data_IF_327027809146
#
_entry.id   IF_327027809146
#
_cell.length_a   1.000
_cell.length_b   1.000
_cell.length_c   1.000
_cell.angle_alpha   90.00
_cell.angle_beta   90.00
_cell.angle_gamma   90.00
#
_symmetry.space_group_name_H-M   'P 1'
#
loop_
_entity.id
_entity.type
_entity.pdbx_description
1 polymer ?
#
# COMPACT_ATOMS: atom_id res chain seq x y z
N UNK A 1 -39.77 -2.91 -26.54
CA UNK A 1 -38.70 -2.40 -27.01
C UNK A 1 -38.23 -1.07 -26.31
N UNK A 2 -38.85 0.31 -27.14
CA UNK A 2 -38.15 1.69 -26.26
C UNK A 2 -39.55 1.81 -25.61
N UNK A 3 -40.62 1.88 -25.28
CA UNK A 3 -41.55 1.97 -24.32
C UNK A 3 -40.86 1.29 -23.32
N UNK A 4 -40.62 -0.36 -23.09
CA UNK A 4 -39.64 -0.78 -22.14
C UNK A 4 -39.04 -0.09 -21.35
N UNK A 5 -37.64 0.18 -22.64
CA UNK A 5 -36.66 1.23 -21.73
C UNK A 5 -36.66 2.04 -21.07
N UNK A 6 -37.99 3.07 -21.43
CA UNK A 6 -38.51 3.82 -20.94
C UNK A 6 -38.88 4.00 -19.53
N UNK A 7 -39.55 2.70 -19.27
CA UNK A 7 -40.52 2.34 -18.28
C UNK A 7 -39.76 1.89 -17.38
N UNK A 8 -38.34 1.02 -17.94
CA UNK A 8 -37.61 0.53 -16.98
C UNK A 8 -36.93 1.69 -16.24
N UNK A 9 -36.29 2.77 -16.95
CA UNK A 9 -35.29 3.69 -16.50
C UNK A 9 -35.90 4.74 -15.35
N UNK A 10 -37.42 4.00 -15.65
CA UNK A 10 -38.35 5.36 -14.31
C UNK A 10 -38.68 4.65 -13.20
N UNK A 11 -38.00 2.86 -13.17
CA UNK A 11 -38.40 2.12 -12.02
C UNK A 11 -37.24 1.73 -11.60
N UNK A 12 -35.99 2.72 -11.57
CA UNK A 12 -34.60 2.75 -11.79
C UNK A 12 -34.48 3.52 -10.24
N UNK A 13 -33.93 2.52 -8.75
CA UNK A 13 -33.92 3.57 -7.69
C UNK A 13 -32.78 4.56 -7.43
N UNK A 14 -32.62 4.98 -6.48
CA UNK A 14 -31.11 5.99 -6.58
C UNK A 14 -30.22 5.04 -6.24
N UNK A 15 -30.02 4.07 -5.73
CA UNK A 15 -29.01 3.17 -5.58
C UNK A 15 -28.80 2.17 -6.41
N UNK A 16 -29.42 2.28 -7.66
CA UNK A 16 -29.19 1.51 -9.30
C UNK A 16 -28.29 2.69 -9.89
N UNK A 17 -28.28 3.75 -9.48
CA UNK A 17 -27.15 4.82 -10.49
C UNK A 17 -25.84 4.82 -9.68
N UNK A 18 -25.69 4.79 -8.21
CA UNK A 18 -24.76 5.05 -7.46
C UNK A 18 -23.27 3.59 -8.23
N UNK A 19 -23.37 2.74 -8.76
CA UNK A 19 -22.48 1.92 -9.41
C UNK A 19 -21.97 2.62 -10.70
N UNK A 20 -23.01 2.86 -11.67
CA UNK A 20 -22.44 3.23 -12.80
C UNK A 20 -21.84 4.91 -12.85
N UNK A 21 -22.63 5.78 -11.80
CA UNK A 21 -21.87 6.93 -11.43
C UNK A 21 -19.75 7.02 -10.83
N UNK A 22 -19.95 5.90 -10.15
CA UNK A 22 -18.39 5.24 -9.59
C UNK A 22 -17.64 5.21 -10.66
N UNK A 23 -18.65 4.18 -11.21
CA UNK A 23 -17.51 3.69 -12.62
C UNK A 23 -17.21 4.59 -13.77
N UNK A 24 -17.95 5.50 -13.70
CA UNK A 24 -17.42 6.83 -14.93
C UNK A 24 -16.58 7.53 -13.83
N UNK A 25 -16.88 7.94 -12.69
CA UNK A 25 -15.52 9.05 -11.93
C UNK A 25 -14.41 8.04 -12.09
N UNK A 26 -14.44 6.45 -11.51
CA UNK A 26 -13.57 5.96 -11.73
C UNK A 26 -12.53 5.96 -12.94
N UNK A 27 -12.68 5.93 -13.96
CA UNK A 27 -12.86 5.96 -15.09
C UNK A 27 -12.01 7.25 -15.82
N UNK A 28 -12.95 8.29 -15.39
CA UNK A 28 -12.93 9.49 -15.63
C UNK A 28 -10.98 10.20 -14.84
N UNK A 29 -11.21 9.50 -13.51
CA UNK A 29 -9.84 9.88 -12.72
C UNK A 29 -8.67 8.84 -13.36
N UNK A 30 -8.90 7.93 -13.95
CA UNK A 30 -7.84 7.17 -14.75
C UNK A 30 -6.83 7.41 -16.14
N UNK A 31 -7.94 8.15 -16.48
CA UNK A 31 -8.21 8.60 -17.78
C UNK A 31 -7.40 10.02 -17.42
N UNK A 32 -7.63 11.11 -16.59
CA UNK A 32 -7.05 12.20 -16.21
C UNK A 32 -5.90 12.15 -15.48
N UNK A 33 -5.69 11.13 -14.77
CA UNK A 33 -3.82 10.68 -14.36
C UNK A 33 -3.26 10.18 -15.75
N UNK A 34 -3.74 9.39 -15.92
CA UNK A 34 -2.62 9.04 -17.65
C UNK A 34 -2.40 10.04 -18.26
N UNK A 35 -3.70 10.76 -18.39
CA UNK A 35 -3.41 12.40 -18.87
C UNK A 35 -2.30 13.25 -18.92
N UNK A 36 -2.45 13.32 -17.46
CA UNK A 36 -1.32 14.21 -16.41
C UNK A 36 0.27 13.73 -16.68
N UNK A 37 0.07 11.76 -16.63
CA UNK A 37 1.51 11.39 -16.76
C UNK A 37 2.19 11.63 -17.88
N UNK A 38 1.18 11.30 -19.08
CA UNK A 38 1.83 11.90 -20.42
C UNK A 38 2.16 13.24 -20.51
N UNK A 39 1.76 14.09 -20.22
CA UNK A 39 2.05 15.43 -20.41
C UNK A 39 2.80 16.13 -19.56
N UNK A 40 3.42 15.82 -18.01
CA UNK A 40 4.12 16.19 -17.16
C UNK A 40 5.18 15.57 -17.20
N UNK A 41 4.92 14.05 -16.84
CA UNK A 41 5.87 12.93 -16.62
C UNK A 41 6.66 13.01 -15.22
N UNK A 42 5.90 13.75 -14.17
CA UNK A 42 6.12 13.81 -12.95
C UNK A 42 6.03 12.39 -12.36
N UNK A 43 6.79 11.74 -11.08
CA UNK A 43 6.57 10.84 -10.58
C UNK A 43 6.14 10.36 -9.66
N UNK A 44 5.49 10.96 -9.48
CA UNK A 44 4.05 10.89 -8.48
C UNK A 44 3.14 10.13 -9.18
N UNK A 45 3.03 10.96 -10.44
CA UNK A 45 1.71 10.64 -11.05
C UNK A 45 1.23 8.75 -11.40
N UNK A 46 2.83 8.38 -11.59
CA UNK A 46 2.75 6.78 -11.38
C UNK A 46 1.88 6.45 -10.83
N UNK A 47 2.38 6.61 -9.16
CA UNK A 47 1.13 6.04 -8.15
C UNK A 47 -0.16 6.26 -8.12
N UNK A 48 -0.08 7.69 -8.46
CA UNK A 48 -1.87 8.01 -9.14
C UNK A 48 -2.45 6.99 -9.85
N UNK A 49 -2.14 7.07 -10.86
CA UNK A 49 -2.48 5.87 -12.11
C UNK A 49 -2.89 4.74 -11.74
N UNK A 50 -1.65 4.00 -10.33
CA UNK A 50 -1.93 2.73 -9.68
C UNK A 50 -2.83 2.59 -9.02
N UNK A 51 -3.47 3.75 -8.47
CA UNK A 51 -4.35 4.02 -7.19
C UNK A 51 -5.93 4.01 -8.23
N UNK A 52 -5.98 4.84 -9.37
CA UNK A 52 -6.98 4.89 -10.30
C UNK A 52 -7.64 3.52 -10.59
N UNK A 53 -5.89 3.01 -11.18
CA UNK A 53 -6.51 1.94 -11.82
C UNK A 53 -7.03 0.79 -10.38
N UNK A 54 -6.66 0.34 -9.30
CA UNK A 54 -7.11 -0.49 -8.40
C UNK A 54 -8.86 0.15 -8.40
N UNK A 55 -9.12 1.64 -8.24
CA UNK A 55 -10.33 2.05 -7.74
C UNK A 55 -11.25 1.71 -9.13
N UNK A 56 -10.58 1.86 -10.54
CA UNK A 56 -11.56 1.57 -11.85
C UNK A 56 -11.42 -0.09 -11.77
N UNK A 57 -10.74 -0.57 -11.20
CA UNK A 57 -11.38 -2.13 -10.95
C UNK A 57 -12.24 -3.11 -10.03
N UNK A 58 -11.91 -1.84 -9.09
CA UNK A 58 -13.15 -1.96 -8.02
C UNK A 58 -14.66 -1.59 -8.53
N UNK A 59 -14.75 -0.14 -9.36
CA UNK A 59 -15.83 0.03 -10.01
C UNK A 59 -16.34 -1.24 -10.95
N UNK A 60 -15.48 -1.54 -11.35
CA UNK A 60 -16.39 -3.04 -12.86
C UNK A 60 -16.56 -3.68 -11.80
N UNK A 61 -16.10 -4.70 -11.24
CA UNK A 61 -16.67 -5.71 -10.33
C UNK A 61 -17.79 -4.95 -9.63
N UNK A 62 -18.12 -3.61 -9.11
CA UNK A 62 -18.93 -3.00 -8.36
C UNK A 62 -20.43 -3.39 -9.60
N UNK A 63 -20.03 -2.74 -10.74
CA UNK A 63 -21.17 -2.85 -12.05
C UNK A 63 -21.05 -4.75 -12.27
N UNK A 64 -20.08 -5.11 -12.94
CA UNK A 64 -20.49 -6.18 -13.65
C UNK A 64 -20.97 -7.79 -12.63
N UNK A 65 -20.47 -7.72 -11.19
CA UNK A 65 -21.22 -8.44 -10.27
C UNK A 65 -21.87 -8.05 -9.03
N UNK A 66 -22.68 -7.25 -8.99
CA UNK A 66 -23.16 -6.44 -8.06
C UNK A 66 -23.27 -7.49 -6.74
N UNK A 67 -22.81 -7.20 -5.49
CA UNK A 67 -22.72 -7.71 -4.06
C UNK A 67 -21.57 -8.46 -4.11
N UNK A 68 -21.41 -9.30 -4.72
CA UNK A 68 -19.74 -9.72 -4.97
C UNK A 68 -18.37 -8.57 -4.65
N UNK A 69 -18.39 -7.33 -4.75
CA UNK A 69 -17.78 -6.32 -4.01
C UNK A 69 -16.78 -6.42 -3.18
N UNK A 70 -17.42 -6.75 -1.83
CA UNK A 70 -17.19 -7.13 -0.52
C UNK A 70 -16.57 -8.15 -0.32
N UNK A 71 -17.17 -9.08 -1.21
CA UNK A 71 -16.22 -10.51 -0.83
C UNK A 71 -14.92 -10.73 -1.81
N UNK A 72 -14.69 -9.61 -2.52
CA UNK A 72 -13.51 -9.72 -3.89
C UNK A 72 -12.85 -8.15 -3.57
N UNK A 73 -13.13 -7.72 -2.56
CA UNK A 73 -12.61 -6.42 -2.16
C UNK A 73 -11.09 -6.65 -1.75
N UNK A 74 -10.77 -8.05 -0.46
CA UNK A 74 -9.41 -8.10 -0.34
C UNK A 74 -8.58 -9.14 -0.97
N UNK A 75 -9.14 -10.03 -2.21
CA UNK A 75 -8.40 -10.28 -3.03
C UNK A 75 -8.16 -9.70 -4.43
N UNK A 76 -8.64 -8.16 -4.35
CA UNK A 76 -8.53 -7.11 -5.82
C UNK A 76 -7.41 -6.60 -5.30
N UNK A 77 -7.46 -5.94 -3.91
CA UNK A 77 -6.73 -5.07 -2.91
C UNK A 77 -5.11 -5.81 -3.25
N UNK A 78 -5.19 -7.57 -2.34
CA UNK A 78 -3.89 -7.85 -3.09
C UNK A 78 -3.00 -7.97 -4.25
N UNK A 79 -4.32 -8.32 -5.37
CA UNK A 79 -3.62 -8.73 -6.43
C UNK A 79 -3.15 -7.52 -6.98
N UNK A 80 -4.04 -5.93 -6.40
CA UNK A 80 -3.09 -4.49 -7.41
C UNK A 80 -2.16 -4.41 -6.70
N UNK A 81 -1.81 -4.49 -5.24
CA UNK A 81 -1.29 -4.15 -4.35
C UNK A 81 -0.25 -5.26 -5.09
N UNK A 82 0.06 -6.69 -5.23
CA UNK A 82 1.21 -6.87 -5.77
C UNK A 82 1.63 -7.34 -7.32
N UNK A 83 0.85 -6.78 -7.72
CA UNK A 83 0.94 -6.32 -9.09
C UNK A 83 1.71 -4.83 -9.40
N UNK A 84 1.40 -4.08 -8.60
CA UNK A 84 1.72 -2.44 -8.49
C UNK A 84 2.94 -2.94 -8.00
N UNK A 85 3.69 -3.65 -6.92
CA UNK A 85 4.97 -3.79 -6.15
C UNK A 85 5.84 -4.57 -7.21
N UNK A 86 5.39 -5.23 -8.15
CA UNK A 86 5.95 -5.96 -8.84
C UNK A 86 6.47 -4.82 -10.58
N UNK A 87 5.66 -3.95 -10.73
CA UNK A 87 5.48 -3.11 -11.68
C UNK A 87 7.05 -2.04 -10.80
N UNK A 88 6.57 -1.50 -9.88
CA UNK A 88 7.64 -1.23 -9.30
C UNK A 88 8.91 -1.48 -9.04
N UNK A 89 9.00 -2.97 -9.02
CA UNK A 89 10.69 -3.85 -9.02
C UNK A 89 11.08 -3.56 -10.16
N UNK A 90 10.40 -3.97 -11.39
CA UNK A 90 10.83 -3.51 -12.49
C UNK A 90 10.92 -2.17 -12.95
N UNK A 91 10.41 -1.02 -12.19
CA UNK A 91 10.78 0.20 -12.96
C UNK A 91 12.55 0.80 -11.72
N UNK A 92 12.42 0.15 -10.69
CA UNK A 92 13.90 0.03 -9.82
C UNK A 92 14.93 -0.56 -10.46
N UNK A 93 14.57 -1.95 -10.77
CA UNK A 93 15.92 -2.56 -11.29
C UNK A 93 16.78 -2.16 -12.59
N UNK A 94 15.47 -1.31 -13.43
CA UNK A 94 16.03 -0.76 -14.54
C UNK A 94 16.89 0.15 -14.27
N UNK A 95 17.03 0.90 -13.39
CA UNK A 95 17.59 2.21 -13.27
C UNK A 95 18.97 2.27 -11.78
N UNK A 96 19.96 0.57 -12.39
CA UNK A 96 20.52 0.74 -11.24
C UNK A 96 21.53 1.85 -10.76
N UNK A 97 21.91 2.83 -11.61
CA UNK A 97 22.68 4.12 -10.93
C UNK A 97 22.06 5.36 -10.90
N UNK A 98 20.89 5.15 -10.89
CA UNK A 98 19.64 5.89 -10.56
C UNK A 98 19.66 7.54 -11.02
N UNK A 99 20.17 7.46 -12.44
CA UNK A 99 20.17 8.63 -13.11
C UNK A 99 19.42 8.86 -14.36
N UNK A 100 18.18 8.44 -14.03
CA UNK A 100 16.56 8.39 -14.50
C UNK A 100 15.32 8.31 -13.41
N UNK A 101 14.19 9.32 -13.72
CA UNK A 101 13.19 9.33 -13.15
C UNK A 101 12.49 8.20 -12.72
N UNK A 102 13.21 6.84 -13.18
CA UNK A 102 12.73 5.63 -13.05
C UNK A 102 12.48 5.35 -11.60
N UNK A 103 13.82 5.60 -10.71
CA UNK A 103 13.96 5.05 -9.31
C UNK A 103 13.03 5.98 -8.93
N UNK A 104 12.30 7.15 -8.82
CA UNK A 104 11.42 8.22 -8.25
C UNK A 104 9.55 7.55 -8.59
N UNK A 105 9.73 6.87 -10.03
CA UNK A 105 8.15 6.20 -10.17
C UNK A 105 8.25 5.72 -9.68
N UNK A 106 9.74 4.24 -9.46
CA UNK A 106 9.23 3.08 -8.47
C UNK A 106 9.09 3.33 -6.89
N UNK A 107 9.42 4.39 -6.39
CA UNK A 107 9.15 5.24 -4.97
C UNK A 107 7.90 5.38 -4.98
N UNK A 108 6.85 5.80 -6.06
CA UNK A 108 5.47 6.35 -5.79
C UNK A 108 4.66 5.10 -6.16
N UNK A 109 5.09 4.05 -6.66
CA UNK A 109 4.54 2.74 -7.22
C UNK A 109 4.81 1.90 -6.03
N UNK A 110 5.62 1.62 -5.40
CA UNK A 110 6.01 0.92 -3.69
C UNK A 110 5.00 1.88 -2.91
N UNK A 111 4.82 2.96 -3.21
CA UNK A 111 4.17 4.09 -1.77
C UNK A 111 2.57 3.70 -2.15
N UNK A 112 2.14 3.32 -3.55
CA UNK A 112 0.70 2.99 -3.79
C UNK A 112 0.76 1.33 -3.56
N UNK A 113 1.63 0.37 -3.97
CA UNK A 113 1.54 -0.77 -3.49
C UNK A 113 1.43 -1.23 -1.75
N UNK A 114 2.30 -0.42 -1.03
CA UNK A 114 2.28 -0.72 0.18
C UNK A 114 1.11 -0.63 1.11
N UNK A 115 0.11 0.11 0.84
CA UNK A 115 -1.46 0.32 1.73
C UNK A 115 -2.69 -1.11 1.24
N UNK A 116 -1.99 -1.14 -0.54
CA UNK A 116 -3.19 -2.21 -0.56
C UNK A 116 -2.94 -3.76 -0.02
N UNK A 117 -1.37 -3.99 0.01
CA UNK A 117 -0.74 -5.14 0.68
C UNK A 117 -1.17 -5.39 2.26
N UNK A 118 -0.77 -3.90 2.72
CA UNK A 118 -1.22 -4.40 3.96
C UNK A 118 -2.64 -4.29 4.32
N UNK A 119 -3.21 -3.47 4.00
CA UNK A 119 -4.52 -3.35 4.18
C UNK A 119 -5.16 -4.68 3.97
N UNK A 120 -4.92 -5.55 3.27
CA UNK A 120 -5.43 -6.86 2.72
C UNK A 120 -4.77 -7.96 3.09
N UNK A 121 -3.91 -7.94 3.95
CA UNK A 121 -3.42 -9.08 4.80
C UNK A 121 -3.48 -8.32 6.06
N UNK A 122 -4.01 -7.47 6.33
CA UNK A 122 -4.62 -7.48 7.84
C UNK A 122 -5.93 -7.37 7.83
N UNK A 123 -6.78 -6.98 7.09
CA UNK A 123 -8.13 -7.52 6.61
C UNK A 123 -8.09 -9.11 6.61
N UNK A 124 -7.25 -9.50 5.93
CA UNK A 124 -7.19 -11.09 6.15
C UNK A 124 -7.13 -11.84 7.73
N UNK A 125 -6.23 -11.34 8.20
CA UNK A 125 -6.06 -11.52 9.97
C UNK A 125 -7.06 -11.06 10.88
N UNK A 126 -7.51 -9.93 10.83
CA UNK A 126 -9.20 -9.26 11.33
C UNK A 126 -10.57 -10.28 11.11
N UNK A 127 -10.12 -10.28 9.75
CA UNK A 127 -11.92 -10.57 9.70
C UNK A 127 -12.66 -9.60 9.24
N UNK A 128 -14.32 -9.06 9.36
CA UNK A 128 -14.99 -8.00 9.28
C UNK A 128 -14.92 -7.51 10.62
N UNK A 129 -14.26 -7.93 11.77
CA UNK A 129 -14.04 -7.57 13.21
C UNK A 129 -13.84 -6.47 13.01
N UNK A 130 -14.77 -5.28 14.08
CA UNK A 130 -14.30 -3.67 14.16
C UNK A 130 -13.32 -3.92 15.53
N UNK A 131 -13.22 -4.84 16.06
CA UNK A 131 -12.16 -4.61 17.44
C UNK A 131 -11.16 -5.72 17.22
N UNK A 132 -9.94 -5.02 17.40
CA UNK A 132 -8.68 -5.91 16.95
C UNK A 132 -8.05 -6.46 18.35
N UNK A 133 -8.19 -7.90 18.33
CA UNK A 133 -7.52 -8.58 19.64
C UNK A 133 -5.95 -8.18 20.34
N UNK A 134 -5.30 -8.28 21.10
CA UNK A 134 -4.46 -8.75 21.25
C UNK A 134 -3.53 -9.66 20.25
N UNK A 135 -3.75 -10.66 20.28
CA UNK A 135 -3.33 -11.70 19.23
C UNK A 135 -3.43 -11.61 17.90
N UNK A 136 -4.24 -10.54 17.46
CA UNK A 136 -4.20 -10.51 15.42
C UNK A 136 -2.90 -9.00 15.64
N UNK A 137 -3.36 -8.17 16.43
CA UNK A 137 -2.49 -7.12 16.69
C UNK A 137 -0.57 -7.39 16.59
N UNK A 138 -0.80 -8.58 17.37
CA UNK A 138 0.63 -8.89 17.60
C UNK A 138 1.22 -9.81 16.16
N UNK A 139 0.19 -10.68 15.41
CA UNK A 139 0.50 -11.11 13.98
C UNK A 139 0.55 -9.82 12.95
N UNK A 140 -0.25 -8.88 13.27
CA UNK A 140 -0.14 -7.48 12.56
C UNK A 140 1.38 -6.90 12.07
N UNK A 141 2.05 -6.62 13.87
CA UNK A 141 3.62 -6.61 13.87
C UNK A 141 4.49 -7.02 13.31
N UNK A 142 4.39 -8.75 13.45
CA UNK A 142 4.72 -9.76 12.80
C UNK A 142 5.16 -9.41 11.20
N UNK A 143 3.70 -9.32 10.62
CA UNK A 143 3.80 -8.86 9.26
C UNK A 143 4.74 -7.45 8.94
N UNK A 144 4.36 -6.75 9.74
CA UNK A 144 4.80 -5.40 9.41
C UNK A 144 6.18 -5.27 9.61
N UNK A 145 6.83 -6.51 10.39
CA UNK A 145 8.06 -7.08 10.48
C UNK A 145 8.88 -7.03 9.52
N UNK A 146 8.16 -8.11 8.67
CA UNK A 146 8.57 -9.14 7.80
C UNK A 146 8.78 -7.95 6.70
N UNK A 147 7.61 -7.22 6.42
CA UNK A 147 7.21 -6.21 5.13
C UNK A 147 8.74 -5.16 4.87
N UNK A 148 9.03 -5.19 6.51
CA UNK A 148 9.85 -4.38 7.27
C UNK A 148 11.38 -4.47 6.79
N UNK A 149 11.95 -5.65 6.90
CA UNK A 149 12.68 -6.32 6.27
C UNK A 149 13.20 -6.76 4.49
N UNK A 150 11.97 -6.96 4.25
CA UNK A 150 11.69 -6.56 2.34
C UNK A 150 11.92 -5.08 2.10
N UNK A 151 11.56 -4.32 2.53
CA UNK A 151 11.91 -2.83 2.78
C UNK A 151 13.41 -2.65 2.56
N UNK A 152 13.94 -3.19 4.12
CA UNK A 152 15.53 -3.04 3.77
C UNK A 152 16.04 -3.27 3.29
N UNK A 153 15.94 -4.56 2.26
CA UNK A 153 16.85 -5.47 1.24
C UNK A 153 16.75 -4.89 0.14
N UNK A 154 15.67 -3.94 -0.05
CA UNK A 154 15.27 -3.28 -1.45
C UNK A 154 15.99 -2.43 -1.27
N UNK A 155 15.83 -1.73 -0.39
CA UNK A 155 16.12 -0.01 0.09
C UNK A 155 15.44 0.76 -0.63
N UNK A 156 14.37 0.54 0.21
CA UNK A 156 12.91 1.73 -0.54
C UNK A 156 12.48 1.43 1.32
N UNK A 157 12.58 2.58 1.43
CA UNK A 157 11.69 3.28 2.69
C UNK A 157 10.39 3.66 2.62
N UNK A 158 9.90 3.53 1.19
CA UNK A 158 7.91 3.61 0.84
C UNK A 158 7.53 2.69 1.44
N UNK A 159 8.04 1.55 1.64
CA UNK A 159 6.43 0.41 2.18
C UNK A 159 6.66 0.45 3.23
N UNK A 160 7.59 1.21 4.00
CA UNK A 160 7.18 1.52 5.75
C UNK A 160 6.61 2.32 5.80
N UNK A 161 6.61 3.61 5.53
CA UNK A 161 5.48 4.60 5.39
C UNK A 161 4.28 4.11 5.02
N UNK A 162 3.84 3.23 4.25
CA UNK A 162 2.57 3.04 4.27
C UNK A 162 1.79 2.22 4.79
N UNK A 163 3.61 1.32 5.67
CA UNK A 163 2.63 0.35 6.90
C UNK A 163 2.56 1.63 8.51
N UNK A 164 2.86 2.44 8.33
CA UNK A 164 2.86 3.23 9.58
C UNK A 164 1.44 3.21 10.36
N UNK A 165 0.24 3.72 9.70
CA UNK A 165 -0.85 3.58 10.59
C UNK A 165 -1.44 2.05 10.96
N UNK A 166 -0.97 1.06 10.60
CA UNK A 166 -1.65 -0.20 11.32
C UNK A 166 -0.57 -0.59 12.35
N UNK A 167 0.83 -0.14 11.74
CA UNK A 167 1.95 0.36 12.82
C UNK A 167 1.16 0.54 14.37
N UNK A 168 0.55 2.06 14.07
CA UNK A 168 0.07 2.73 15.06
C UNK A 168 -1.10 2.11 15.97
N UNK A 169 -1.93 1.37 15.16
CA UNK A 169 -3.37 0.66 15.25
C UNK A 169 -2.57 -0.68 16.24
N UNK A 170 -1.59 -1.32 15.74
CA UNK A 170 -1.04 -2.01 16.50
C UNK A 170 -0.66 -2.13 18.04
N UNK A 171 0.33 -1.37 18.05
CA UNK A 171 1.09 -0.71 19.01
C UNK A 171 -0.48 -0.05 19.82
N UNK A 172 -1.24 0.87 19.80
CA UNK A 172 -2.40 1.36 21.13
C UNK A 172 -3.17 0.32 21.12
N UNK A 173 -3.62 -1.06 20.43
CA UNK A 173 -3.79 -2.51 20.99
C UNK A 173 -2.86 -2.96 22.04
N UNK A 174 -2.04 -3.17 22.02
CA UNK A 174 -0.91 -3.73 22.60
C UNK A 174 -1.07 -2.96 24.62
N UNK A 175 -0.73 -2.10 23.86
CA UNK A 175 -0.28 -0.53 25.18
C UNK A 175 -2.15 -0.51 25.99
N UNK A 176 -3.34 -0.89 25.67
CA UNK A 176 -4.80 -1.22 25.71
C UNK A 176 -4.77 -2.18 27.14
N UNK A 177 -4.10 -3.35 26.61
CA UNK A 177 -3.99 -4.51 27.02
C UNK A 177 -3.12 -4.08 28.61
N UNK A 178 -2.40 -3.58 28.72
CA UNK A 178 -1.53 -2.55 29.67
C UNK A 178 -2.84 -2.42 31.00
N UNK A 179 -3.89 -1.54 30.54
CA UNK A 179 -5.22 -1.48 31.41
C UNK A 179 -4.67 0.18 31.72
N UNK A 180 -3.87 0.46 30.67
CA UNK A 180 -3.80 2.34 31.05
C UNK A 180 -5.09 3.02 30.91
N UNK A 181 -4.70 4.36 30.97
CA UNK A 181 -6.17 5.18 30.49
C UNK A 181 -5.56 6.09 29.14
N UNK A 182 -7.19 6.26 28.76
CA UNK A 182 -7.26 6.32 26.82
C UNK A 182 -6.44 7.29 26.38
N UNK A 183 -5.87 8.57 27.12
CA UNK A 183 -5.01 9.46 27.07
C UNK A 183 -3.35 8.99 26.76
N UNK A 184 -3.20 8.09 28.60
CA UNK A 184 -2.18 7.72 28.16
C UNK A 184 -1.57 6.77 26.78
N UNK A 185 -2.60 5.86 26.59
CA UNK A 185 -2.80 5.03 25.10
C UNK A 185 -2.56 5.87 24.07
N UNK A 186 -3.13 6.96 23.56
CA UNK A 186 -2.22 7.84 22.84
C UNK A 186 -1.20 8.20 22.76
N UNK A 187 -1.24 8.77 24.05
CA UNK A 187 0.34 9.69 24.40
C UNK A 187 1.61 8.75 23.92
N UNK A 188 1.09 7.47 24.74
CA UNK A 188 2.37 6.29 24.39
C UNK A 188 2.30 5.57 22.59
N UNK A 189 1.09 5.52 22.15
CA UNK A 189 1.12 4.94 21.23
C UNK A 189 2.41 6.07 19.89
N UNK A 190 1.78 7.12 20.13
CA UNK A 190 2.39 8.65 19.39
C UNK A 190 3.82 8.39 19.81
N UNK A 191 4.77 8.45 21.24
CA UNK A 191 5.70 8.21 21.19
C UNK A 191 6.44 6.71 20.94
N UNK A 192 5.91 5.92 21.11
CA UNK A 192 6.38 4.45 20.09
C UNK A 192 6.83 4.13 18.94
N UNK A 193 5.42 5.19 18.56
CA UNK A 193 5.17 4.93 16.49
C UNK A 193 6.45 6.31 16.23
N UNK A 194 6.70 7.74 17.22
CA UNK A 194 7.37 8.93 16.10
C UNK A 194 8.97 8.09 16.72
N UNK A 195 9.24 7.84 17.72
CA UNK A 195 10.24 6.84 18.07
C UNK A 195 11.21 5.90 17.07
N UNK A 196 9.81 4.87 16.30
CA UNK A 196 10.22 3.99 15.57
C UNK A 196 10.45 5.05 14.23
N UNK A 197 10.08 5.75 13.71
CA UNK A 197 9.97 6.57 12.81
C UNK A 197 10.99 7.39 12.52
N UNK A 198 11.65 7.74 14.04
CA UNK A 198 13.00 8.90 13.92
C UNK A 198 14.23 7.74 14.21
N UNK A 199 14.07 6.21 14.63
CA UNK A 199 14.96 4.90 14.43
C UNK A 199 14.90 4.75 12.56
N UNK A 200 13.84 4.55 12.29
CA UNK A 200 14.06 4.11 10.91
C UNK A 200 14.59 5.19 9.82
N UNK A 201 14.74 6.64 10.31
CA UNK A 201 15.14 7.35 9.61
C UNK A 201 16.25 7.78 9.29
N UNK A 202 16.77 7.54 10.85
CA UNK A 202 18.23 7.62 10.84
C UNK A 202 19.29 6.61 10.81
N UNK A 203 18.29 5.74 11.68
CA UNK A 203 19.33 3.98 11.82
C UNK A 203 19.23 3.13 10.05
N UNK A 204 18.71 3.81 9.12
CA UNK A 204 18.14 3.17 7.87
C UNK A 204 19.55 2.43 7.46
N UNK A 205 20.86 2.89 7.10
CA UNK A 205 22.09 2.61 6.64
C UNK A 205 22.70 1.07 7.75
N UNK A 206 22.39 1.72 9.02
CA UNK A 206 22.87 0.31 9.68
C UNK A 206 21.96 -0.59 9.63
N UNK A 207 21.16 -0.87 9.86
CA UNK A 207 19.74 -1.66 9.65
C UNK A 207 19.69 -2.41 8.93
N UNK A 208 19.71 -1.92 7.22
CA UNK A 208 20.35 -2.37 6.11
C UNK A 208 21.28 -3.22 5.69
N UNK A 209 22.42 -2.40 6.51
CA UNK A 209 23.38 -3.35 6.19
C UNK A 209 23.65 -4.74 7.21
N UNK A 210 23.10 -4.76 8.53
CA UNK A 210 23.54 -5.69 9.41
C UNK A 210 21.81 -6.86 8.59
N UNK A 211 20.79 -6.35 8.67
CA UNK A 211 19.94 -7.58 7.42
C UNK A 211 20.37 -8.05 6.20
N UNK A 212 21.50 -7.11 5.47
CA UNK A 212 21.95 -7.48 4.10
C UNK A 212 23.22 -8.66 4.12
N UNK A 213 24.07 -8.76 5.51
CA UNK A 213 25.20 -9.05 5.62
C UNK A 213 24.76 -10.16 6.57
N UNK A 214 23.32 -10.31 7.08
CA UNK A 214 22.86 -12.05 8.03
C UNK A 214 22.07 -12.47 6.88
N UNK A 215 21.14 -12.07 6.53
CA UNK A 215 20.68 -12.75 5.15
C UNK A 215 20.78 -12.77 3.79
N UNK A 216 21.28 -12.04 3.24
CA UNK A 216 21.60 -12.39 2.01
C UNK A 216 23.32 -13.06 1.96
N UNK A 217 22.80 -14.51 1.07
CA UNK A 217 24.13 -14.31 0.89
C UNK A 217 25.07 -14.35 -0.33
N UNK A 218 26.33 -14.37 -0.15
CA UNK A 218 27.46 -13.23 -0.83
C UNK A 218 27.16 -13.43 -2.30
N UNK A 219 27.10 -14.15 -2.58
CA UNK A 219 26.59 -14.21 -4.25
C UNK A 219 25.45 -13.14 -4.87
N UNK A 220 24.47 -13.19 -4.29
CA UNK A 220 22.97 -12.03 -4.71
C UNK A 220 23.63 -10.81 -4.11
N UNK A 221 24.15 -10.39 -3.25
CA UNK A 221 24.76 -8.98 -3.10
C UNK A 221 25.65 -8.03 -3.98
N UNK A 222 25.95 -8.32 -5.40
CA UNK A 222 25.90 -7.98 -6.42
C UNK A 222 25.34 -7.35 -7.54
N UNK A 223 23.74 -7.48 -6.90
CA UNK A 223 22.52 -7.74 -8.02
C UNK A 223 21.66 -6.39 -7.09
N UNK A 224 22.01 -6.16 -5.75
CA UNK A 224 21.58 -5.23 -4.76
C UNK A 224 22.20 -3.88 -4.83
N UNK A 225 21.37 -2.23 -4.91
CA UNK A 225 21.92 -1.37 -4.60
C UNK A 225 23.49 -1.49 -3.83
N UNK A 226 24.33 -1.18 -4.63
CA UNK A 226 25.62 -0.29 -4.05
C UNK A 226 25.21 0.22 -2.94
N UNK A 227 26.09 0.08 -1.13
CA UNK A 227 26.74 0.68 -0.81
C UNK A 227 27.59 1.38 -1.23
N UNK A 228 27.32 2.76 -1.24
CA UNK A 228 28.48 3.62 -1.75
C UNK A 228 29.25 3.73 -0.53
N UNK A 229 30.53 2.94 -0.94
CA UNK A 229 32.00 3.26 -0.18
C UNK A 229 32.54 4.63 -0.35
N UNK A 230 32.06 5.70 -0.11
CA UNK A 230 33.46 6.97 -0.37
C UNK A 230 34.21 6.10 -0.23
N UNK A 231 35.28 6.45 -0.99
CA UNK A 231 37.08 6.82 -0.90
C UNK A 231 37.31 7.73 0.43
N UNK A 232 37.80 7.24 1.41
CA UNK A 232 38.45 8.22 2.07
C UNK A 232 39.89 8.94 1.46
#
# INVERSE_FOLDING_TARGET
>A
MLAEAILNEEQRGPDDWLPWSGLAAALASLVATIGFLARFRLPFATGMVAVSATVTLAAIVAVAAPGMLEQLMRPLFFVAGATTFCAAMIYDLSDPMRNTLRADNAFWLHLAAGPLIVHSVVGAITGDEVDITFAQATIILIVLFVLGVVALIIDRRAMLVAGLAYLGIAIAVLVREAQVDTGSVFAITLLFLGAAVVALGTGWRSARRAVVETLVPAGLREHLPTIRVDPK
#
